data_IF_053438316781
#
_entry.id   IF_053438316781
#
_cell.length_a   1.000
_cell.length_b   1.000
_cell.length_c   1.000
_cell.angle_alpha   90.00
_cell.angle_beta   90.00
_cell.angle_gamma   90.00
#
_symmetry.space_group_name_H-M   'P 1'
#
loop_
_entity.id
_entity.type
_entity.pdbx_description
1 polymer ?
#
# COMPACT_ATOMS: atom_id res chain seq x y z
N UNK A 1 13.71 10.55 17.46
CA UNK A 1 12.73 10.04 16.43
C UNK A 1 13.07 9.41 15.23
N UNK A 2 14.63 10.27 14.99
CA UNK A 2 15.26 9.52 13.87
C UNK A 2 15.81 8.03 13.66
N UNK A 3 15.91 7.90 14.94
CA UNK A 3 16.16 6.39 15.00
C UNK A 3 16.09 5.18 14.41
N UNK A 4 16.22 4.20 13.75
CA UNK A 4 15.53 3.54 13.10
C UNK A 4 14.72 2.38 14.68
N UNK A 5 13.68 1.69 14.01
CA UNK A 5 13.07 1.01 14.97
C UNK A 5 12.45 -0.15 14.25
N UNK A 6 12.91 -0.39 12.93
CA UNK A 6 12.13 -1.37 12.02
C UNK A 6 13.03 -1.12 10.62
N UNK A 7 13.52 -2.72 10.18
CA UNK A 7 14.19 -3.21 8.74
C UNK A 7 13.01 -3.88 8.60
N UNK A 8 12.37 -3.38 7.54
CA UNK A 8 11.68 -4.30 6.21
C UNK A 8 12.46 -4.05 4.85
N UNK A 9 12.07 -4.97 4.39
CA UNK A 9 12.51 -5.76 2.86
C UNK A 9 11.79 -5.47 1.59
N UNK A 10 12.80 -4.83 0.85
CA UNK A 10 13.06 -4.76 -0.12
C UNK A 10 12.08 -6.24 -1.25
N UNK A 11 10.84 -6.04 -1.96
CA UNK A 11 10.09 -7.03 -2.86
C UNK A 11 10.86 -7.79 -3.91
N UNK A 12 12.63 -7.65 -3.53
CA UNK A 12 13.51 -8.10 -4.72
C UNK A 12 13.13 -8.26 -6.52
N UNK A 13 12.64 -7.84 -7.10
CA UNK A 13 12.23 -7.75 -8.37
C UNK A 13 13.47 -7.72 -9.56
N UNK A 14 14.85 -6.79 -9.10
CA UNK A 14 15.63 -6.62 -9.69
C UNK A 14 17.16 -6.87 -9.10
N UNK A 15 17.19 -7.64 -7.68
CA UNK A 15 18.03 -7.96 -7.31
C UNK A 15 18.11 -8.53 -5.55
N UNK A 16 18.96 -8.87 -4.96
CA UNK A 16 19.03 -9.08 -3.46
C UNK A 16 18.26 -8.11 -2.36
N UNK A 17 17.21 -8.74 -1.57
CA UNK A 17 16.15 -7.92 -1.34
C UNK A 17 17.58 -7.21 -0.54
N UNK A 18 17.03 -5.68 0.26
CA UNK A 18 17.76 -5.04 0.68
C UNK A 18 16.99 -4.59 1.67
N UNK A 19 17.65 -4.34 3.46
CA UNK A 19 16.67 -3.86 3.67
C UNK A 19 16.63 -2.33 4.74
N UNK A 20 15.29 -1.97 4.47
CA UNK A 20 15.13 -0.76 4.47
C UNK A 20 14.70 -0.26 6.20
N UNK A 21 15.32 0.66 6.56
CA UNK A 21 15.63 1.19 7.77
C UNK A 21 14.14 2.06 8.10
N UNK A 22 13.72 2.32 9.05
CA UNK A 22 12.43 2.85 9.26
C UNK A 22 12.27 3.47 10.73
N UNK A 23 12.46 4.83 10.40
CA UNK A 23 12.50 5.56 12.26
C UNK A 23 10.69 5.60 12.59
N UNK A 24 10.98 5.72 14.00
CA UNK A 24 9.59 6.26 14.83
C UNK A 24 9.10 7.28 14.04
N UNK A 25 9.62 8.26 13.15
CA UNK A 25 9.12 9.42 12.88
C UNK A 25 8.34 8.76 11.60
N UNK A 26 8.64 7.62 11.06
CA UNK A 26 8.36 7.34 9.35
C UNK A 26 6.74 6.29 9.90
N UNK A 27 6.40 5.41 10.71
CA UNK A 27 5.55 5.19 11.63
C UNK A 27 5.02 6.54 12.10
N UNK A 28 5.02 6.82 12.82
CA UNK A 28 4.31 7.86 12.64
C UNK A 28 3.59 8.92 11.77
N UNK A 29 3.90 9.42 10.79
CA UNK A 29 3.63 9.73 9.87
C UNK A 29 2.85 9.16 9.05
N UNK A 30 3.27 8.21 8.64
CA UNK A 30 2.28 6.60 7.83
C UNK A 30 0.71 6.69 9.18
N UNK A 31 0.99 6.82 10.06
CA UNK A 31 -0.41 6.85 10.97
C UNK A 31 -1.46 8.16 10.48
N UNK A 32 -0.62 8.65 10.58
CA UNK A 32 -0.98 10.81 10.78
C UNK A 32 -1.85 10.61 9.28
N UNK A 33 -0.88 10.36 8.14
CA UNK A 33 -1.61 10.23 6.98
C UNK A 33 -3.08 9.80 6.97
N UNK A 34 -2.87 8.28 7.39
CA UNK A 34 -4.08 7.49 7.08
C UNK A 34 -5.11 8.03 7.82
N UNK A 35 -5.17 8.70 9.19
CA UNK A 35 -6.37 9.48 10.08
C UNK A 35 -6.66 10.64 9.40
N UNK A 36 -6.10 11.84 8.78
CA UNK A 36 -6.62 12.07 7.95
C UNK A 36 -7.23 12.24 6.83
N UNK A 37 -6.97 10.93 6.37
CA UNK A 37 -7.98 11.04 5.07
C UNK A 37 -9.27 10.33 5.16
N UNK A 38 -9.46 9.29 6.82
CA UNK A 38 -10.38 9.41 7.55
C UNK A 38 -11.50 8.78 7.46
N UNK A 39 -11.42 7.80 6.14
CA UNK A 39 -12.53 6.91 5.68
C UNK A 39 -11.59 5.46 5.43
N UNK A 40 -10.35 5.64 5.27
CA UNK A 40 -9.61 4.51 4.91
C UNK A 40 -9.44 2.96 6.14
N UNK A 41 -9.98 3.12 7.50
CA UNK A 41 -10.33 2.56 8.33
C UNK A 41 -11.31 2.70 9.55
N UNK A 42 -11.77 1.10 9.57
CA UNK A 42 -12.88 1.27 10.46
C UNK A 42 -12.35 1.14 11.58
N UNK A 43 -12.47 1.93 12.20
CA UNK A 43 -12.37 2.62 13.94
C UNK A 43 -12.90 0.89 14.75
N UNK A 44 -12.45 0.50 15.65
CA UNK A 44 -12.81 -0.85 16.64
C UNK A 44 -13.73 -2.00 15.55
N UNK A 45 -13.39 -1.97 14.48
CA UNK A 45 -13.59 -3.40 13.66
C UNK A 45 -12.50 -4.55 13.80
N UNK A 46 -12.45 -5.52 12.33
CA UNK A 46 -11.24 -6.27 12.67
C UNK A 46 -10.69 -6.22 11.05
N UNK A 47 -9.55 -6.07 11.33
CA UNK A 47 -8.22 -6.55 10.07
C UNK A 47 -7.95 -7.50 9.88
N UNK A 48 -8.23 -8.30 8.76
CA UNK A 48 -7.55 -9.41 8.02
C UNK A 48 -6.25 -9.45 7.88
N UNK A 49 -4.86 -9.91 8.46
CA UNK A 49 -3.34 -9.49 8.12
C UNK A 49 -3.08 -11.02 7.28
N UNK A 50 -2.82 -10.91 5.91
CA UNK A 50 -2.70 -12.08 4.94
C UNK A 50 -0.88 -11.29 4.30
N UNK A 51 -0.86 -10.20 4.14
CA UNK A 51 0.67 -9.71 4.14
C UNK A 51 1.51 -10.11 4.51
N UNK A 52 3.00 -10.37 3.98
CA UNK A 52 4.14 -10.35 4.55
C UNK A 52 4.18 -9.44 5.52
N UNK A 53 4.69 -9.84 6.72
CA UNK A 53 5.24 -8.48 7.86
C UNK A 53 6.49 -8.34 7.81
N UNK A 54 7.33 -8.77 7.03
CA UNK A 54 8.62 -8.25 6.26
C UNK A 54 8.74 -7.29 5.45
N UNK A 55 7.56 -6.80 5.04
CA UNK A 55 7.62 -5.95 3.83
C UNK A 55 7.19 -4.99 4.90
N UNK A 56 7.22 -3.61 4.34
CA UNK A 56 6.95 -2.37 4.97
C UNK A 56 4.70 -2.21 4.86
N UNK A 57 4.38 -2.83 3.84
CA UNK A 57 2.96 -2.57 3.48
C UNK A 57 2.79 -3.49 4.81
N UNK A 58 2.76 -5.07 4.68
CA UNK A 58 2.11 -5.78 6.10
C UNK A 58 2.98 -4.94 7.67
N UNK A 59 3.59 -4.65 7.64
CA UNK A 59 3.98 -4.00 9.27
C UNK A 59 3.59 -2.83 9.30
N UNK A 60 3.11 -1.71 8.39
CA UNK A 60 2.92 -0.54 8.38
C UNK A 60 1.71 -0.43 8.15
N UNK A 61 1.13 -1.00 7.22
CA UNK A 61 -0.57 -0.75 6.65
C UNK A 61 -1.12 -1.82 7.83
N UNK A 62 -0.64 -2.96 7.41
CA UNK A 62 -1.89 -4.05 7.86
C UNK A 62 -1.63 -4.19 9.34
N UNK A 63 -0.72 -3.20 9.90
CA UNK A 63 -0.72 -4.18 11.94
C UNK A 63 -0.35 -2.74 12.49
N UNK A 64 0.78 -2.06 11.96
CA UNK A 64 1.21 -0.66 13.16
C UNK A 64 -0.39 0.26 12.48
N UNK A 65 -0.57 0.84 11.69
CA UNK A 65 -1.91 1.78 11.84
C UNK A 65 -3.27 1.31 12.13
N UNK A 66 -3.77 -0.02 12.00
CA UNK A 66 -4.59 -0.64 12.52
C UNK A 66 -4.56 -0.92 13.91
N UNK A 67 -3.36 -1.13 15.09
CA UNK A 67 -3.63 -1.63 16.32
C UNK A 67 -3.54 -0.15 16.78
N UNK A 68 -2.97 0.62 16.30
CA UNK A 68 -3.01 2.46 16.63
C UNK A 68 -4.48 2.99 16.61
N UNK A 69 -5.37 2.65 15.85
CA UNK A 69 -6.11 2.82 15.49
C UNK A 69 -7.69 2.42 16.63
N UNK A 70 -7.48 0.77 17.37
CA UNK A 70 -8.03 0.22 18.38
C UNK A 70 -8.41 -1.00 17.37
N UNK A 71 -7.72 -1.21 16.09
CA UNK A 71 -8.56 -2.62 15.57
C UNK A 71 -8.18 -3.53 16.17
N UNK A 72 -8.80 -5.12 15.95
CA UNK A 72 -8.70 -6.25 16.14
C UNK A 72 -7.77 -6.36 14.73
N UNK A 73 -6.67 -7.27 15.18
CA UNK A 73 -5.88 -7.70 14.37
C UNK A 73 -6.27 -9.53 14.58
N UNK A 74 -6.52 -10.09 12.91
CA UNK A 74 -6.59 -10.93 13.19
C UNK A 74 -5.11 -11.83 11.88
N UNK A 75 -4.46 -11.84 12.53
CA UNK A 75 -3.14 -12.62 11.88
C UNK A 75 -3.15 -13.94 11.85
N UNK A 76 -2.71 -14.23 10.27
CA UNK A 76 -2.67 -15.39 9.31
C UNK A 76 -1.56 -15.82 8.68
N UNK A 77 -0.02 -16.12 9.38
CA UNK A 77 1.35 -15.81 9.31
C UNK A 77 1.42 -16.98 8.17
N UNK A 78 0.51 -18.21 7.67
CA UNK A 78 0.95 -19.49 6.82
C UNK A 78 0.01 -19.06 5.65
N UNK A 79 -0.35 -18.12 5.43
CA UNK A 79 -1.36 -17.27 4.05
C UNK A 79 -0.72 -18.31 2.77
N UNK A 80 -1.98 -18.48 2.01
CA UNK A 80 -1.74 -19.18 0.44
C UNK A 80 -3.07 -18.22 0.06
N UNK A 81 -2.68 -17.69 -1.19
CA UNK A 81 -4.00 -17.24 -1.69
C UNK A 81 -5.00 -17.38 -2.30
N UNK A 82 -4.63 -18.88 -2.39
CA UNK A 82 -6.30 -19.54 -2.85
C UNK A 82 -7.24 -19.62 -1.54
N UNK A 83 -7.06 -19.16 -0.22
CA UNK A 83 -7.60 -19.47 1.37
C UNK A 83 -8.21 -18.18 1.29
N UNK A 84 -8.13 -17.54 0.57
CA UNK A 84 -8.88 -16.06 0.65
C UNK A 84 -10.37 -16.03 1.00
N UNK A 85 -11.19 -16.82 0.24
CA UNK A 85 -12.78 -16.81 0.26
C UNK A 85 -13.09 -17.41 1.58
N UNK A 86 -11.97 -18.55 1.97
CA UNK A 86 -12.60 -19.60 3.27
C UNK A 86 -12.15 -18.75 4.10
N UNK A 87 -10.88 -17.50 4.20
CA UNK A 87 -10.56 -16.64 5.49
C UNK A 87 -11.66 -15.13 5.77
N UNK A 88 -12.29 -14.98 4.40
CA UNK A 88 -13.07 -13.91 4.35
C UNK A 88 -14.36 -14.42 5.00
N UNK A 89 -14.80 -15.63 4.39
CA UNK A 89 -16.65 -16.24 5.27
C UNK A 89 -16.15 -16.37 6.49
N UNK A 90 -15.03 -17.02 6.86
CA UNK A 90 -14.55 -17.63 8.60
C UNK A 90 -14.83 -16.49 9.14
N UNK A 91 -14.09 -15.40 9.45
CA UNK A 91 -13.57 -13.93 9.97
C UNK A 91 -14.54 -13.07 9.98
N UNK A 92 -15.05 -12.88 8.56
CA UNK A 92 -16.13 -11.75 8.54
C UNK A 92 -15.12 -10.40 8.81
N UNK A 93 -14.05 -9.86 8.30
CA UNK A 93 -13.47 -8.95 8.72
C UNK A 93 -14.20 -7.49 8.05
N UNK A 94 -13.74 -6.45 8.78
CA UNK A 94 -14.18 -5.41 8.23
C UNK A 94 -13.39 -4.66 6.93
N UNK A 95 -12.41 -5.47 7.56
CA UNK A 95 -11.15 -4.54 6.73
C UNK A 95 -10.28 -6.02 5.97
N UNK A 96 -9.59 -5.92 4.84
CA UNK A 96 -8.64 -6.69 4.31
C UNK A 96 -7.79 -6.37 3.33
N UNK A 97 -6.28 -6.09 3.25
CA UNK A 97 -5.96 -6.21 2.09
C UNK A 97 -4.78 -7.35 1.31
N UNK A 98 -5.18 -6.83 0.59
CA UNK A 98 -4.28 -7.81 -0.64
C UNK A 98 -3.71 -7.29 -1.45
N UNK A 99 -2.87 -8.15 -2.46
CA UNK A 99 -2.57 -8.18 -3.38
C UNK A 99 -3.31 -8.50 -4.90
N UNK A 100 -3.50 -7.81 -6.38
CA UNK A 100 -3.87 -8.03 -7.21
C UNK A 100 -4.34 -9.66 -7.09
N UNK A 101 -2.97 -10.29 -7.09
CA UNK A 101 -3.26 -11.66 -7.64
C UNK A 101 -4.20 -12.51 -6.79
N UNK A 102 -4.35 -12.32 -5.16
CA UNK A 102 -5.28 -12.31 -4.05
C UNK A 102 -7.01 -12.02 -4.60
N UNK A 103 -6.58 -10.89 -5.12
CA UNK A 103 -8.51 -11.06 -5.70
C UNK A 103 -9.02 -11.57 -6.85
N UNK A 104 -8.16 -11.92 -7.95
CA UNK A 104 -8.08 -12.48 -8.86
C UNK A 104 -8.35 -14.38 -8.47
N UNK A 105 -7.81 -14.50 -7.18
CA UNK A 105 -7.97 -15.57 -6.85
C UNK A 105 -9.17 -16.21 -6.52
N UNK A 106 -9.44 -15.08 -5.97
CA UNK A 106 -10.93 -14.60 -4.86
C UNK A 106 -12.07 -14.75 -5.78
N UNK A 107 -11.68 -14.26 -7.03
CA UNK A 107 -12.96 -14.44 -8.32
C UNK A 107 -13.03 -15.67 -8.70
N UNK A 108 -12.31 -16.71 -8.72
CA UNK A 108 -12.08 -18.05 -8.87
C UNK A 108 -12.43 -19.46 -8.03
N UNK A 109 -12.92 -18.60 -6.98
CA UNK A 109 -13.06 -19.28 -5.34
C UNK A 109 -14.60 -20.07 -5.76
N UNK A 110 -15.02 -20.68 -5.70
CA UNK A 110 -15.98 -21.64 -5.37
C UNK A 110 -16.97 -21.25 -4.64
N UNK A 111 -16.83 -20.22 -3.82
CA UNK A 111 -17.60 -19.58 -2.90
C UNK A 111 -18.30 -18.46 -3.55
N UNK A 112 -17.24 -17.57 -4.17
CA UNK A 112 -17.39 -16.11 -4.69
C UNK A 112 -19.15 -16.10 -5.52
N UNK A 113 -19.21 -17.07 -5.74
CA UNK A 113 -20.78 -16.95 -6.78
C UNK A 113 -22.12 -17.16 -5.23
N UNK A 114 -22.13 -16.97 -4.37
CA UNK A 114 -22.57 -17.24 -3.51
C UNK A 114 -22.31 -16.45 -2.19
N UNK A 115 -21.17 -15.57 -1.70
CA UNK A 115 -20.52 -15.13 -1.27
C UNK A 115 -21.38 -13.94 -0.45
N UNK A 116 -21.34 -13.75 0.81
CA UNK A 116 -21.98 -12.64 1.24
C UNK A 116 -20.55 -11.31 1.82
N UNK A 117 -20.40 -10.60 1.17
CA UNK A 117 -19.20 -9.19 1.24
C UNK A 117 -20.19 -8.08 2.38
N UNK A 118 -21.28 -8.69 2.85
CA UNK A 118 -21.69 -6.81 3.47
C UNK A 118 -20.59 -6.72 4.21
N UNK A 119 -19.98 -7.31 5.30
CA UNK A 119 -19.30 -7.12 6.26
C UNK A 119 -18.37 -6.18 5.50
N UNK A 120 -17.94 -6.23 4.54
CA UNK A 120 -16.64 -6.04 4.07
C UNK A 120 -16.87 -4.49 4.00
N UNK A 121 -15.53 -3.93 4.76
CA UNK A 121 -15.95 -2.16 4.82
C UNK A 121 -15.19 -1.15 3.81
N UNK A 122 -13.84 -2.24 4.00
CA UNK A 122 -12.52 -1.38 3.91
C UNK A 122 -11.84 -2.97 2.64
N UNK A 123 -12.14 -3.18 1.66
CA UNK A 123 -11.20 -3.80 1.15
C UNK A 123 -10.34 -2.98 0.17
N UNK A 124 -8.90 -3.91 0.45
CA UNK A 124 -7.75 -2.85 0.06
C UNK A 124 -6.80 -3.36 -1.00
N UNK A 125 -6.13 -3.05 -1.89
CA UNK A 125 -5.51 -3.73 -2.98
C UNK A 125 -4.09 -2.83 -3.74
N UNK A 126 -3.03 -3.04 -2.72
CA UNK A 126 -1.57 -2.61 -3.06
C UNK A 126 -0.09 -3.69 -3.88
N UNK A 127 0.59 -3.16 -3.75
CA UNK A 127 1.92 -4.13 -3.58
C UNK A 127 2.18 -4.39 -5.37
N UNK A 128 1.23 -4.82 -6.07
CA UNK A 128 1.27 -5.05 -7.32
C UNK A 128 0.35 -4.48 -8.77
N UNK A 129 0.86 -4.02 -9.96
CA UNK A 129 0.11 -3.35 -10.93
C UNK A 129 -1.48 -4.12 -11.34
N UNK A 130 -2.48 -3.67 -11.38
CA UNK A 130 -3.62 -3.59 -11.68
C UNK A 130 -4.27 -3.02 -13.04
N UNK A 131 -4.87 -3.22 -13.77
CA UNK A 131 -5.65 -3.15 -14.70
C UNK A 131 -6.39 -2.33 -14.54
N UNK A 132 -7.07 -1.38 -15.26
CA UNK A 132 -8.34 -0.73 -14.86
C UNK A 132 -9.73 -1.68 -15.42
N UNK A 133 -9.34 -2.82 -16.12
CA UNK A 133 -10.61 -3.73 -16.32
C UNK A 133 -10.49 -4.58 -15.62
N UNK A 134 -9.66 -5.26 -14.75
CA UNK A 134 -9.42 -5.96 -13.28
C UNK A 134 -10.30 -5.33 -12.44
N UNK A 135 -9.65 -3.91 -12.12
CA UNK A 135 -10.30 -3.00 -10.81
C UNK A 135 -11.92 -3.17 -11.20
N UNK A 136 -12.53 -2.64 -12.29
CA UNK A 136 -14.08 -2.51 -12.56
C UNK A 136 -14.52 -4.57 -12.43
N UNK A 137 -13.72 -5.08 -12.28
CA UNK A 137 -14.37 -6.95 -12.75
C UNK A 137 -14.37 -7.10 -10.63
N UNK A 138 -13.47 -6.88 -10.38
CA UNK A 138 -13.16 -6.46 -9.04
C UNK A 138 -14.71 -6.01 -8.40
N UNK A 139 -14.35 -4.28 -8.73
CA UNK A 139 -15.84 -3.86 -7.87
C UNK A 139 -17.10 -4.28 -8.46
N UNK A 140 -17.43 -4.83 -9.48
CA UNK A 140 -18.12 -5.18 -10.32
C UNK A 140 -18.99 -6.62 -9.41
N UNK A 141 -17.93 -7.62 -8.56
CA UNK A 141 -17.76 -8.83 -8.09
C UNK A 141 -18.04 -7.80 -6.28
N UNK A 142 -17.64 -7.37 -6.16
CA UNK A 142 -17.83 -6.64 -4.70
C UNK A 142 -19.08 -6.27 -4.41
N UNK A 143 -19.66 -5.40 -5.07
CA UNK A 143 -20.85 -4.68 -5.50
C UNK A 143 -22.07 -5.48 -5.52
N UNK A 144 -21.91 -6.82 -6.92
CA UNK A 144 -23.05 -7.96 -6.32
C UNK A 144 -23.08 -8.90 -5.19
N UNK A 145 -21.80 -9.06 -4.31
CA UNK A 145 -21.95 -9.62 -3.46
C UNK A 145 -22.13 -8.99 -2.01
N UNK A 146 -22.89 -7.76 -2.16
CA UNK A 146 -23.29 -6.78 -0.99
C UNK A 146 -22.19 -5.94 -0.36
N UNK A 147 -21.25 -5.87 -0.82
CA UNK A 147 -20.15 -4.85 -0.09
C UNK A 147 -20.59 -3.43 -0.70
N UNK A 148 -20.51 -2.46 0.95
CA UNK A 148 -20.87 -1.97 0.17
C UNK A 148 -20.02 -0.20 -0.06
N UNK A 149 -18.66 -1.04 -0.23
CA UNK A 149 -17.57 -0.18 -0.55
C UNK A 149 -16.81 -0.63 -1.98
N UNK A 150 -16.35 0.04 -2.85
CA UNK A 150 -15.30 -0.40 -3.80
C UNK A 150 -14.15 -0.37 -3.11
N UNK A 151 -13.22 -1.08 -3.95
CA UNK A 151 -11.74 -1.68 -4.19
C UNK A 151 -10.79 -0.39 -3.65
N UNK A 152 -10.16 -0.25 -2.50
CA UNK A 152 -9.26 0.91 -2.58
C UNK A 152 -8.15 0.27 -2.98
N UNK A 153 -7.82 1.41 -4.00
CA UNK A 153 -6.48 1.10 -4.54
C UNK A 153 -5.07 1.41 -3.32
N UNK A 154 -3.74 0.88 -3.77
CA UNK A 154 -2.59 1.82 -2.87
C UNK A 154 -1.30 1.36 -3.68
N UNK A 155 -0.81 2.61 -3.73
CA UNK A 155 0.86 2.83 -4.66
C UNK A 155 1.76 3.19 -3.30
N UNK A 156 2.51 2.33 -3.28
CA UNK A 156 4.49 2.98 -2.42
C UNK A 156 5.00 1.42 -2.55
N UNK A 157 6.44 1.60 -1.50
CA UNK A 157 7.01 1.28 -1.40
C UNK A 157 7.45 1.08 -0.19
N UNK A 158 8.92 0.35 -0.16
CA UNK A 158 9.58 -0.08 1.18
C UNK A 158 9.94 1.25 1.67
N UNK A 159 10.36 1.82 0.44
CA UNK A 159 11.59 3.18 1.05
C UNK A 159 10.61 4.45 1.58
N UNK A 160 9.29 4.15 1.06
CA UNK A 160 8.47 4.97 1.87
C UNK A 160 7.62 4.56 3.20
N UNK A 161 7.85 3.51 3.58
CA UNK A 161 6.90 2.92 5.11
C UNK A 161 5.66 2.46 4.47
N UNK A 162 5.86 2.38 3.00
CA UNK A 162 4.84 1.41 2.20
C UNK A 162 3.60 2.04 1.73
N UNK A 163 2.82 2.88 2.09
CA UNK A 163 1.89 3.65 1.00
C UNK A 163 1.94 5.20 1.15
N UNK A 164 2.04 5.89 -0.18
CA UNK A 164 1.90 7.15 -0.24
C UNK A 164 0.77 7.67 -0.98
N UNK A 165 0.08 6.34 -2.15
CA UNK A 165 -0.78 7.26 -2.42
C UNK A 165 -2.36 6.27 -2.47
N UNK A 166 -3.15 6.68 -2.18
CA UNK A 166 -4.40 5.73 -2.20
C UNK A 166 -5.75 6.50 -2.95
N UNK A 167 -6.53 5.44 -3.26
CA UNK A 167 -7.66 5.44 -4.24
C UNK A 167 -8.78 6.60 -3.20
N UNK A 168 -9.13 7.63 -2.81
CA UNK A 168 -10.01 7.83 -2.05
C UNK A 168 -11.15 9.18 -2.84
N UNK A 169 -12.36 9.50 -2.15
CA UNK A 169 -13.13 9.96 -3.28
C UNK A 169 -13.59 9.72 -4.54
N UNK A 170 -13.30 11.07 -5.31
CA UNK A 170 -13.68 9.94 -6.99
C UNK A 170 -12.22 10.02 -7.48
N UNK A 171 -12.34 8.87 -8.68
CA UNK A 171 -11.04 8.46 -9.17
C UNK A 171 -11.71 7.68 -10.08
N UNK A 172 -10.80 7.01 -11.03
CA UNK A 172 -10.75 6.69 -12.53
C UNK A 172 -10.25 5.18 -12.41
N UNK A 173 -10.90 4.18 -13.10
CA UNK A 173 -10.30 3.13 -12.76
C UNK A 173 -8.92 2.52 -13.65
N UNK A 174 -7.71 2.58 -13.20
CA UNK A 174 -6.37 2.54 -13.89
C UNK A 174 -5.43 3.58 -12.92
N UNK A 175 -6.14 4.39 -12.32
CA UNK A 175 -5.31 5.14 -11.56
C UNK A 175 -4.61 4.40 -10.29
N UNK A 176 -3.59 5.03 -9.82
CA UNK A 176 -3.32 4.63 -8.44
C UNK A 176 -3.33 5.52 -7.26
N UNK A 177 -4.49 6.54 -7.10
CA UNK A 177 -5.59 7.25 -6.31
C UNK A 177 -4.16 8.74 -6.28
N UNK A 178 -4.61 9.37 -5.02
CA UNK A 178 -4.18 10.19 -5.00
C UNK A 178 -2.99 10.60 -3.78
N UNK A 179 -1.82 11.28 -3.58
CA UNK A 179 -1.17 11.27 -2.24
C UNK A 179 -1.69 11.28 -1.47
N UNK A 180 -1.39 10.67 -0.29
CA UNK A 180 -1.67 10.72 1.15
C UNK A 180 -1.09 12.14 1.79
N UNK A 181 -1.84 12.89 2.40
CA UNK A 181 -1.93 13.98 3.37
C UNK A 181 -0.04 14.23 3.90
N UNK A 182 0.45 15.44 3.18
CA UNK A 182 2.14 15.60 3.61
C UNK A 182 3.13 15.14 2.59
N UNK A 183 2.09 13.78 1.56
CA UNK A 183 3.19 13.32 0.45
C UNK A 183 3.06 14.52 -0.78
N UNK A 184 4.17 14.72 -1.94
CA UNK A 184 4.63 15.11 -2.93
C UNK A 184 5.13 14.16 -3.86
N UNK A 185 4.39 13.83 -4.96
CA UNK A 185 4.43 13.14 -5.74
C UNK A 185 4.77 13.85 -7.15
N UNK A 186 5.81 13.41 -7.83
CA UNK A 186 5.89 14.39 -9.29
C UNK A 186 6.54 13.11 -10.24
N UNK A 187 5.62 13.50 -11.62
CA UNK A 187 7.00 12.63 -12.79
C UNK A 187 8.11 13.56 -13.11
N UNK A 188 9.22 12.92 -13.52
CA UNK A 188 10.11 13.37 -13.74
C UNK A 188 10.92 13.04 -14.94
N UNK A 189 11.69 13.61 -15.74
CA UNK A 189 12.92 12.73 -17.02
C UNK A 189 13.76 12.28 -16.30
N UNK A 190 14.19 10.76 -16.32
CA UNK A 190 14.81 10.25 -15.53
C UNK A 190 16.55 10.53 -15.85
N UNK A 191 16.68 11.26 -17.20
CA UNK A 191 18.08 11.92 -17.72
C UNK A 191 18.27 12.79 -16.94
N UNK A 192 17.13 14.19 -17.43
CA UNK A 192 17.78 15.74 -16.58
C UNK A 192 17.33 15.77 -15.21
N UNK A 193 16.57 14.86 -14.39
CA UNK A 193 15.41 15.40 -13.15
C UNK A 193 14.64 16.34 -13.82
N UNK A 194 14.31 16.97 -14.74
CA UNK A 194 13.09 18.05 -14.88
C UNK A 194 11.85 17.23 -14.81
N UNK A 195 11.12 18.48 -14.11
CA UNK A 195 9.45 17.88 -13.96
C UNK A 195 8.99 17.78 -15.41
N UNK A 196 8.04 16.75 -15.26
CA UNK A 196 7.03 16.53 -16.82
C UNK A 196 6.21 17.38 -16.66
N UNK A 197 5.21 17.93 -17.33
CA UNK A 197 4.15 18.04 -17.42
C UNK A 197 3.32 17.44 -17.15
N UNK A 198 1.44 17.91 -16.54
CA UNK A 198 0.88 16.82 -16.16
C UNK A 198 0.11 16.19 -16.62
N UNK A 199 0.63 16.01 -17.74
CA UNK A 199 0.00 14.62 -18.67
C UNK A 199 1.31 13.60 -18.82
N UNK A 200 2.70 14.37 -18.44
CA UNK A 200 3.94 13.76 -19.47
C UNK A 200 4.17 12.54 -19.02
N UNK A 201 4.53 11.40 -19.59
CA UNK A 201 5.22 10.33 -19.05
C UNK A 201 6.79 10.57 -18.39
N UNK A 202 7.27 9.90 -17.33
CA UNK A 202 8.70 10.17 -16.31
C UNK A 202 8.65 9.07 -15.28
N UNK A 203 10.01 9.27 -14.58
CA UNK A 203 9.83 8.43 -13.45
C UNK A 203 8.77 9.18 -12.68
N UNK A 204 8.26 8.19 -11.27
CA UNK A 204 7.71 8.60 -10.00
C UNK A 204 9.25 9.34 -8.87
N UNK A 205 8.75 10.71 -8.51
CA UNK A 205 9.45 10.62 -7.37
C UNK A 205 8.77 10.90 -6.13
N UNK A 206 9.02 11.00 -5.15
CA UNK A 206 8.39 10.79 -3.84
C UNK A 206 9.09 11.58 -2.64
N UNK A 207 8.33 12.66 -1.89
CA UNK A 207 8.77 13.17 -1.14
C UNK A 207 7.51 13.15 -0.26
N UNK A 208 8.12 12.90 1.54
CA UNK A 208 7.26 12.05 2.05
C UNK A 208 7.80 12.44 4.02
N UNK A 209 7.57 12.21 4.79
CA UNK A 209 7.71 12.49 6.41
C UNK A 209 7.78 11.06 6.52
N UNK A 210 7.45 10.03 5.43
CA UNK A 210 7.69 8.30 5.64
C UNK A 210 8.96 7.71 5.12
N UNK A 211 9.98 8.74 4.45
CA UNK A 211 10.96 7.99 3.56
C UNK A 211 12.04 7.60 4.77
N UNK A 212 12.47 6.70 4.42
CA UNK A 212 13.19 5.48 4.87
C UNK A 212 14.74 6.29 5.62
N UNK A 213 15.58 6.06 6.43
CA UNK A 213 16.83 6.31 6.94
C UNK A 213 17.69 5.67 5.97
N UNK A 214 17.68 5.14 4.76
CA UNK A 214 18.27 4.46 4.34
C UNK A 214 17.87 2.77 4.15
N UNK A 215 19.44 2.09 3.30
CA UNK A 215 19.34 0.43 3.59
C UNK A 215 20.12 0.44 4.43
N UNK A 216 19.93 -1.28 4.88
CA UNK A 216 21.05 -1.76 6.33
C UNK A 216 22.15 -2.27 5.69
N UNK A 217 23.31 -1.51 6.31
CA UNK A 217 24.65 -2.06 5.84
C UNK A 217 24.95 -1.98 4.71
N UNK A 218 24.24 -1.60 3.76
CA UNK A 218 24.08 -1.10 1.79
C UNK A 218 24.69 0.11 1.65
N UNK A 219 24.92 1.22 2.51
CA UNK A 219 24.68 2.82 2.31
C UNK A 219 25.05 3.21 0.71
N UNK A 220 25.86 2.21 0.12
CA UNK A 220 26.02 2.78 -1.42
C UNK A 220 24.71 2.77 -2.53
N UNK A 221 23.76 1.92 -1.83
CA UNK A 221 22.14 1.83 -2.37
C UNK A 221 21.29 2.93 -2.48
N UNK A 222 21.62 3.40 -1.29
CA UNK A 222 21.00 5.33 -0.58
C UNK A 222 20.97 6.09 -1.54
N UNK A 223 22.10 6.24 -2.68
CA UNK A 223 22.20 7.01 -3.87
C UNK A 223 21.50 7.13 -4.97
N UNK A 224 21.43 5.93 -5.02
CA UNK A 224 20.81 5.21 -6.10
C UNK A 224 19.36 5.86 -5.91
N UNK A 225 18.31 5.76 -4.77
CA UNK A 225 16.68 5.98 -4.58
C UNK A 225 16.89 7.45 -3.47
N UNK A 226 17.58 7.68 -2.76
CA UNK A 226 17.60 9.01 -2.11
C UNK A 226 18.37 10.01 -2.91
N UNK A 227 17.74 10.71 -3.70
CA UNK A 227 18.75 11.69 -4.51
C UNK A 227 17.67 13.18 -4.50
N UNK A 228 18.64 14.56 -4.97
CA UNK A 228 17.74 15.35 -4.62
C UNK A 228 16.47 15.69 -5.96
N UNK A 229 15.66 16.44 -6.02
CA UNK A 229 14.57 16.67 -7.07
C UNK A 229 14.85 17.80 -7.44
N UNK A 230 13.83 18.41 -8.13
CA UNK A 230 13.70 19.94 -9.21
C UNK A 230 14.00 20.85 -8.10
N UNK A 231 13.24 20.77 -6.70
CA UNK A 231 13.80 21.56 -6.07
C UNK A 231 15.17 21.35 -5.02
N UNK A 232 15.68 20.66 -5.33
CA UNK A 232 16.64 20.31 -4.38
C UNK A 232 16.75 20.01 -3.31
N UNK A 233 15.34 19.57 -2.70
CA UNK A 233 15.61 18.78 -1.23
C UNK A 233 15.36 16.87 -1.99
N UNK A 234 15.73 16.29 -1.02
CA UNK A 234 16.01 15.18 -0.67
C UNK A 234 14.51 14.53 -0.94
N UNK A 235 14.43 13.23 -2.52
CA UNK A 235 13.50 12.66 -2.59
C UNK A 235 13.80 11.21 -2.77
N UNK A 236 12.72 11.17 -3.10
CA UNK A 236 12.89 8.57 -3.33
C UNK A 236 12.82 9.01 -4.71
N UNK A 237 13.68 8.49 -5.33
CA UNK A 237 13.32 8.13 -7.04
C UNK A 237 13.03 6.52 -7.34
N UNK A 238 12.08 6.47 -7.73
CA UNK A 238 11.22 4.98 -7.43
C UNK A 238 11.58 4.25 -8.72
N UNK A 239 12.15 4.00 -9.56
CA UNK A 239 12.39 3.65 -11.06
C UNK A 239 10.79 3.00 -11.91
N UNK A 240 9.90 3.53 -10.92
CA UNK A 240 8.61 3.17 -11.64
C UNK A 240 7.62 4.59 -12.80
#
# INVERSE_FOLDING_TARGET
WEEPVAITYTGGTTGPAKGVMLSRRAFRASLEQYTQVGTMYGRGGATLVLLPLFSAFGLCQCVHVPLCLGMTIILYPMFRPEQLGEMLRRYRPEQVSGTTSYWQLLLQDPWADQADLSFLQVPRCGGDAMTAAMERRINDFLAQRGCPARLIKEYGMSEVAGIVCVSYGDWEAGDVGRPLPGCRIIAVDPETGAACPPEGQGELIIQSNTVMNGYYGVPEADAEVLRPGPDGTLWVWTKD
#
